data_IF_469900244744
#
_entry.id   IF_469900244744
#
_cell.length_a   1.000
_cell.length_b   1.000
_cell.length_c   1.000
_cell.angle_alpha   90.00
_cell.angle_beta   90.00
_cell.angle_gamma   90.00
#
_symmetry.space_group_name_H-M   'P 1'
#
loop_
_entity.id
_entity.type
_entity.pdbx_description
1 polymer ?
#
# COMPACT_ATOMS: atom_id res chain seq x y z
N UNK A 1 16.22 -79.10 63.19
CA UNK A 1 17.64 -79.78 62.99
C UNK A 1 17.60 -80.52 61.81
N UNK A 2 17.27 -79.97 60.30
CA UNK A 2 18.44 -79.32 59.66
C UNK A 2 18.87 -80.52 58.64
N UNK A 3 19.03 -80.13 57.25
CA UNK A 3 19.67 -80.28 56.44
C UNK A 3 19.19 -80.51 54.80
N UNK A 4 18.91 -79.51 54.35
CA UNK A 4 18.91 -80.15 52.55
C UNK A 4 19.82 -78.58 51.64
N UNK A 5 20.82 -78.82 51.26
CA UNK A 5 21.76 -77.75 50.62
C UNK A 5 21.40 -76.67 49.71
N UNK A 6 22.32 -75.93 49.61
CA UNK A 6 22.14 -74.67 48.86
C UNK A 6 23.58 -75.25 47.57
N UNK A 7 22.70 -74.98 45.93
CA UNK A 7 23.79 -74.80 44.76
C UNK A 7 24.48 -73.91 44.46
N UNK A 8 25.77 -73.08 44.50
CA UNK A 8 26.16 -72.02 43.80
C UNK A 8 25.74 -71.96 42.28
N UNK A 9 25.71 -70.26 42.08
CA UNK A 9 25.70 -70.04 40.58
C UNK A 9 26.78 -68.71 41.10
N UNK A 10 27.32 -68.56 40.08
CA UNK A 10 28.43 -67.74 39.82
C UNK A 10 28.68 -66.14 39.43
N UNK A 11 29.62 -65.22 39.39
CA UNK A 11 28.93 -63.47 39.62
C UNK A 11 28.75 -63.55 38.24
N UNK A 12 27.41 -62.25 37.66
CA UNK A 12 27.41 -61.46 36.79
C UNK A 12 28.13 -60.25 37.26
N UNK A 13 28.40 -59.80 36.01
CA UNK A 13 28.90 -58.32 35.62
C UNK A 13 28.07 -57.40 35.44
N UNK A 14 28.45 -56.16 36.55
CA UNK A 14 28.12 -54.70 36.28
C UNK A 14 27.41 -53.85 35.35
N UNK A 15 26.52 -53.80 35.07
CA UNK A 15 25.81 -52.83 33.73
C UNK A 15 25.98 -51.12 34.20
N UNK A 16 27.14 -50.58 33.31
CA UNK A 16 26.85 -49.41 33.43
C UNK A 16 25.58 -48.32 33.35
N UNK A 17 25.78 -47.44 34.07
CA UNK A 17 24.55 -46.47 33.70
C UNK A 17 25.02 -45.99 32.91
N UNK A 18 24.23 -45.33 31.56
CA UNK A 18 24.39 -44.05 30.78
C UNK A 18 23.47 -42.66 31.51
N UNK A 19 24.38 -42.15 31.90
CA UNK A 19 23.49 -40.87 32.25
C UNK A 19 23.53 -39.68 30.94
N UNK A 20 21.90 -39.97 30.60
CA UNK A 20 21.50 -39.02 29.66
C UNK A 20 21.67 -37.49 30.45
N UNK A 21 22.68 -36.53 29.35
CA UNK A 21 22.88 -35.02 29.34
C UNK A 21 21.53 -34.22 28.68
N UNK A 22 20.85 -33.99 29.45
CA UNK A 22 20.00 -33.02 28.69
C UNK A 22 20.71 -31.72 28.45
N UNK A 23 20.25 -31.95 26.80
CA UNK A 23 20.77 -30.20 26.64
C UNK A 23 19.74 -29.11 27.18
N UNK A 24 20.32 -27.90 27.34
CA UNK A 24 19.52 -26.98 27.53
C UNK A 24 18.90 -26.60 26.73
N UNK A 25 17.29 -26.50 26.90
CA UNK A 25 16.38 -25.78 25.89
C UNK A 25 16.54 -24.00 25.40
N UNK A 26 17.13 -23.99 24.33
CA UNK A 26 16.79 -22.43 23.97
C UNK A 26 15.67 -22.07 23.69
N UNK A 27 15.28 -21.60 24.33
CA UNK A 27 14.46 -20.67 24.58
C UNK A 27 14.69 -19.75 22.87
N UNK A 28 13.91 -19.64 21.83
CA UNK A 28 14.36 -19.00 20.89
C UNK A 28 12.67 -17.97 20.94
N UNK A 29 13.70 -16.31 21.43
CA UNK A 29 12.78 -15.52 21.81
C UNK A 29 12.35 -15.26 20.07
N UNK A 30 10.84 -15.31 19.96
CA UNK A 30 10.67 -14.91 18.58
C UNK A 30 10.41 -13.11 18.62
N UNK A 31 11.36 -12.81 17.84
CA UNK A 31 11.76 -11.46 17.55
C UNK A 31 10.26 -11.76 16.92
N UNK A 32 9.24 -10.52 17.07
CA UNK A 32 8.52 -10.22 16.09
C UNK A 32 8.72 -9.41 15.14
N UNK A 33 9.15 -9.83 14.02
CA UNK A 33 9.73 -9.55 12.76
C UNK A 33 8.17 -8.59 12.64
N UNK A 34 8.30 -7.20 12.30
CA UNK A 34 7.66 -6.29 11.77
C UNK A 34 7.02 -6.47 10.64
N UNK A 35 5.70 -6.71 10.06
CA UNK A 35 5.36 -7.20 8.73
C UNK A 35 5.52 -6.57 7.78
N UNK A 36 6.32 -7.47 6.94
CA UNK A 36 7.20 -6.77 5.59
C UNK A 36 5.84 -5.87 5.24
N UNK A 37 5.90 -4.25 4.24
CA UNK A 37 5.35 -3.88 3.62
C UNK A 37 5.06 -5.10 2.27
N UNK A 38 3.75 -4.44 1.98
CA UNK A 38 3.64 -5.48 0.58
C UNK A 38 4.33 -4.90 -0.69
N UNK A 39 4.92 -6.05 -1.52
CA UNK A 39 6.01 -5.75 -2.46
C UNK A 39 6.32 -6.41 -3.76
N UNK A 40 7.00 -6.22 -4.68
CA UNK A 40 7.01 -6.97 -5.90
C UNK A 40 8.03 -8.01 -5.55
N UNK A 41 8.17 -9.42 -5.25
CA UNK A 41 9.18 -9.97 -5.59
C UNK A 41 9.43 -10.98 -7.17
N UNK A 42 10.78 -10.82 -7.30
CA UNK A 42 11.09 -11.64 -8.53
C UNK A 42 10.85 -13.82 -8.11
N UNK A 43 10.29 -13.91 -8.67
CA UNK A 43 9.94 -15.40 -8.97
C UNK A 43 10.30 -16.03 -10.25
N UNK A 44 11.76 -16.53 -10.58
CA UNK A 44 11.87 -16.81 -11.77
C UNK A 44 11.80 -15.65 -12.95
N UNK A 45 11.33 -15.53 -13.94
CA UNK A 45 10.96 -14.80 -14.82
C UNK A 45 10.05 -13.86 -14.25
N UNK A 46 9.62 -13.67 -13.54
CA UNK A 46 7.92 -13.26 -13.26
C UNK A 46 7.87 -12.27 -11.94
N UNK A 47 7.38 -11.22 -12.17
CA UNK A 47 6.98 -10.41 -10.66
C UNK A 47 5.74 -10.80 -9.71
N UNK A 48 5.56 -10.97 -8.53
CA UNK A 48 4.77 -11.48 -7.95
C UNK A 48 4.52 -10.14 -6.37
N UNK A 49 3.14 -9.76 -6.67
CA UNK A 49 2.82 -8.72 -5.79
C UNK A 49 2.96 -10.07 -4.49
N UNK A 50 3.58 -9.33 -3.07
CA UNK A 50 3.62 -9.86 -2.17
C UNK A 50 2.65 -9.55 -0.81
N UNK A 51 1.86 -10.32 -0.22
CA UNK A 51 1.63 -9.58 0.97
C UNK A 51 1.73 -10.41 2.16
N UNK A 52 2.23 -9.76 3.39
CA UNK A 52 2.96 -10.56 4.23
C UNK A 52 3.81 -11.40 3.86
N UNK A 53 3.82 -13.17 3.95
CA UNK A 53 4.64 -13.55 3.65
C UNK A 53 3.82 -14.59 1.73
N UNK A 54 3.15 -14.38 1.26
CA UNK A 54 2.20 -15.15 0.43
C UNK A 54 2.08 -14.02 -0.41
N UNK A 55 2.17 -14.85 -2.17
CA UNK A 55 1.74 -13.81 -3.21
C UNK A 55 0.16 -13.73 -3.11
N UNK A 56 -0.04 -12.46 -3.87
CA UNK A 56 -1.41 -12.04 -3.69
C UNK A 56 -2.06 -11.68 -5.18
N UNK A 57 -2.81 -12.50 -5.52
CA UNK A 57 -3.39 -12.31 -7.26
C UNK A 57 -4.35 -10.63 -7.01
N UNK A 58 -4.18 -9.98 -7.31
CA UNK A 58 -5.33 -8.91 -7.38
C UNK A 58 -6.61 -9.16 -8.37
N UNK A 59 -7.47 -9.43 -8.06
CA UNK A 59 -8.93 -9.53 -8.32
C UNK A 59 -9.45 -8.53 -8.35
N UNK A 60 -9.58 -7.31 -9.27
CA UNK A 60 -9.53 -5.91 -9.08
C UNK A 60 -10.60 -5.11 -10.00
N UNK A 61 -11.45 -4.16 -9.14
CA UNK A 61 -12.84 -3.27 -10.04
C UNK A 61 -12.02 -2.26 -9.54
N UNK A 62 -12.10 -1.07 -10.65
CA UNK A 62 -12.01 -0.15 -10.52
C UNK A 62 -13.00 1.08 -10.70
N UNK A 63 -13.25 1.96 -9.62
CA UNK A 63 -14.39 2.38 -9.49
C UNK A 63 -14.16 4.03 -10.65
N UNK A 64 -15.41 4.07 -10.64
CA UNK A 64 -15.46 5.48 -11.64
C UNK A 64 -14.77 7.09 -10.69
N UNK A 65 -14.42 8.10 -11.36
CA UNK A 65 -13.26 8.73 -11.25
C UNK A 65 -14.18 9.53 -10.14
N UNK A 66 -15.47 9.97 -9.85
CA UNK A 66 -15.66 10.61 -8.80
C UNK A 66 -16.48 9.75 -7.54
N UNK A 67 -16.67 8.04 -7.68
CA UNK A 67 -17.22 7.62 -6.71
C UNK A 67 -16.62 7.43 -5.75
N UNK A 68 -15.59 7.64 -5.18
CA UNK A 68 -14.60 7.63 -3.94
C UNK A 68 -14.76 8.89 -3.65
N UNK A 69 -15.31 10.02 -3.87
CA UNK A 69 -15.27 11.28 -3.59
C UNK A 69 -15.95 11.68 -2.14
N UNK A 70 -17.12 10.36 -2.19
CA UNK A 70 -18.06 11.19 -1.26
C UNK A 70 -18.64 9.36 -0.32
N UNK A 71 -18.51 9.43 0.67
CA UNK A 71 -18.85 8.23 1.45
C UNK A 71 -20.50 7.26 1.46
N UNK A 72 -21.36 8.53 1.13
CA UNK A 72 -22.94 7.69 1.16
C UNK A 72 -23.01 7.45 -0.24
N UNK A 73 -22.13 7.80 -1.62
CA UNK A 73 -22.08 6.99 -2.97
C UNK A 73 -21.73 5.74 -2.65
N UNK A 74 -20.88 5.69 -1.78
CA UNK A 74 -20.00 4.59 -1.63
C UNK A 74 -20.54 3.32 -0.60
N UNK A 75 -21.21 3.22 -0.07
CA UNK A 75 -22.58 2.90 0.97
C UNK A 75 -23.09 1.31 -0.29
N UNK A 76 -23.35 2.00 -1.36
CA UNK A 76 -24.23 0.63 -2.06
C UNK A 76 -23.17 -0.05 -2.79
N UNK A 77 -21.55 0.77 -3.39
CA UNK A 77 -20.90 0.24 -4.39
C UNK A 77 -20.19 -1.18 -3.24
N UNK A 78 -19.85 -1.24 -1.93
CA UNK A 78 -19.24 -2.13 -1.23
C UNK A 78 -19.65 -3.13 -1.32
N UNK A 79 -21.18 -3.78 -1.24
CA UNK A 79 -21.75 -4.64 -1.03
C UNK A 79 -22.40 -5.49 -2.67
N UNK A 80 -22.32 -4.71 -3.90
CA UNK A 80 -21.55 -4.98 -5.28
C UNK A 80 -20.07 -5.77 -5.34
N UNK A 81 -19.42 -5.30 -4.98
CA UNK A 81 -18.10 -5.46 -4.79
C UNK A 81 -17.83 -7.00 -4.56
N UNK A 82 -18.51 -7.25 -3.31
CA UNK A 82 -18.46 -8.55 -2.96
C UNK A 82 -18.87 -9.60 -3.63
N UNK A 83 -20.42 -8.87 -4.27
CA UNK A 83 -21.11 -9.67 -5.05
C UNK A 83 -20.17 -10.34 -6.28
N UNK A 84 -19.50 -9.34 -6.80
CA UNK A 84 -18.89 -9.47 -7.84
C UNK A 84 -17.60 -10.21 -7.42
N UNK A 85 -17.36 -10.82 -6.31
CA UNK A 85 -15.75 -12.06 -5.83
C UNK A 85 -14.71 -11.11 -5.97
N UNK A 86 -14.64 -9.99 -6.18
CA UNK A 86 -13.05 -9.10 -6.11
C UNK A 86 -12.83 -9.00 -4.61
N UNK A 87 -11.11 -9.19 -4.59
CA UNK A 87 -10.94 -8.99 -3.25
C UNK A 87 -10.17 -7.72 -3.00
N UNK A 88 -9.77 -6.99 -4.53
CA UNK A 88 -9.08 -5.55 -4.58
C UNK A 88 -10.18 -4.23 -5.74
N UNK A 89 -10.11 -3.28 -4.62
CA UNK A 89 -10.65 -1.82 -5.28
C UNK A 89 -9.96 -1.32 -5.52
N UNK A 90 -9.94 -0.44 -6.49
CA UNK A 90 -8.89 0.75 -7.50
C UNK A 90 -9.55 1.76 -7.39
N UNK A 91 -9.51 2.49 -6.10
CA UNK A 91 -10.14 4.05 -6.21
C UNK A 91 -9.17 5.24 -6.01
N UNK A 92 -9.67 6.46 -6.73
CA UNK A 92 -8.95 7.48 -6.50
C UNK A 92 -8.92 8.00 -5.05
N UNK A 93 -7.60 9.02 -4.78
CA UNK A 93 -7.39 9.89 -3.68
C UNK A 93 -6.90 10.91 -4.54
N UNK A 94 -7.86 12.41 -3.90
CA UNK A 94 -7.78 13.64 -4.64
C UNK A 94 -7.21 14.56 -3.77
N UNK A 95 -6.22 14.81 -4.79
CA UNK A 95 -5.15 15.95 -4.11
C UNK A 95 -6.37 17.40 -3.83
N UNK A 96 -7.00 18.00 -4.27
CA UNK A 96 -7.68 19.01 -4.08
C UNK A 96 -9.06 18.54 -2.60
N UNK A 97 -9.68 17.24 -2.74
CA UNK A 97 -10.26 17.06 -1.29
C UNK A 97 -8.65 16.76 -0.09
N UNK A 98 -7.70 16.24 -0.28
CA UNK A 98 -6.57 16.02 0.92
C UNK A 98 -6.05 17.05 1.41
N UNK A 99 -5.79 17.80 0.33
CA UNK A 99 -5.25 19.12 0.90
C UNK A 99 -5.70 20.75 0.34
N UNK A 100 -7.24 20.49 1.50
CA UNK A 100 -7.85 22.06 0.33
C UNK A 100 -7.55 23.08 0.61
N UNK A 101 -6.32 23.11 1.26
CA UNK A 101 -5.34 24.53 1.59
C UNK A 101 -4.14 24.45 2.06
N UNK A 102 -3.35 24.59 1.15
CA UNK A 102 -1.79 24.62 1.41
C UNK A 102 -1.28 24.47 3.26
N UNK A 103 -0.48 23.08 2.67
CA UNK A 103 -0.23 22.44 4.41
C UNK A 103 -1.75 22.07 5.18
N UNK A 104 -2.76 22.13 4.91
CA UNK A 104 -3.46 21.94 6.16
C UNK A 104 -4.03 20.55 5.03
N UNK A 105 -4.07 18.86 5.83
CA UNK A 105 -4.90 17.88 5.28
C UNK A 105 -5.83 17.62 5.88
N UNK A 106 -6.95 16.85 5.28
CA UNK A 106 -7.60 16.35 5.54
C UNK A 106 -7.60 14.74 5.19
N UNK A 107 -7.64 13.60 5.85
CA UNK A 107 -7.21 12.22 5.46
C UNK A 107 -8.79 11.83 6.35
N UNK A 108 -10.07 12.44 6.22
CA UNK A 108 -11.17 11.66 7.16
C UNK A 108 -12.13 10.94 5.55
N UNK A 109 -12.11 11.50 4.46
CA UNK A 109 -12.11 10.13 3.28
C UNK A 109 -11.29 9.11 3.32
N UNK A 110 -9.90 9.01 2.94
CA UNK A 110 -9.11 8.38 3.11
C UNK A 110 -9.16 6.88 4.29
N UNK A 111 -9.43 7.74 5.34
CA UNK A 111 -9.27 6.80 6.72
C UNK A 111 -11.06 5.81 6.50
N UNK A 112 -11.71 6.51 5.97
CA UNK A 112 -13.24 6.03 6.02
C UNK A 112 -12.90 5.22 4.94
N UNK A 113 -12.42 5.65 4.16
CA UNK A 113 -12.11 4.12 2.58
C UNK A 113 -11.58 2.95 2.73
N UNK A 114 -10.35 3.14 3.58
CA UNK A 114 -9.46 2.36 4.75
C UNK A 114 -10.57 1.38 5.53
N UNK A 115 -11.16 2.10 6.34
CA UNK A 115 -12.06 0.95 7.49
C UNK A 115 -13.23 0.80 6.58
N UNK A 116 -13.68 1.49 5.70
CA UNK A 116 -14.86 0.92 4.63
C UNK A 116 -14.12 -0.71 4.29
N UNK A 117 -13.31 -0.62 3.25
CA UNK A 117 -12.66 -1.91 2.85
C UNK A 117 -12.18 -2.78 3.71
N UNK A 118 -11.95 -2.84 5.11
CA UNK A 118 -11.83 -3.70 5.87
C UNK A 118 -12.72 -4.64 6.31
N UNK A 119 -14.07 -3.67 6.36
CA UNK A 119 -15.28 -3.94 7.02
C UNK A 119 -15.88 -5.09 5.54
N UNK A 120 -15.42 -5.06 4.69
CA UNK A 120 -15.86 -5.59 3.40
C UNK A 120 -14.62 -6.84 3.17
N UNK A 121 -13.64 -6.53 3.67
CA UNK A 121 -12.77 -7.83 3.45
C UNK A 121 -12.31 -7.67 2.19
N UNK A 122 -12.01 -6.51 1.58
CA UNK A 122 -11.56 -6.25 0.61
C UNK A 122 -9.56 -4.78 0.63
N UNK A 123 -8.77 -5.14 -0.29
CA UNK A 123 -7.84 -4.69 -0.19
C UNK A 123 -7.87 -3.24 -1.18
N UNK A 124 -7.27 -2.28 -1.22
CA UNK A 124 -7.18 -1.21 -1.99
C UNK A 124 -5.82 -1.02 -2.86
N UNK A 125 -6.11 -0.50 -4.25
CA UNK A 125 -4.77 -0.03 -4.59
C UNK A 125 -5.60 1.82 -4.34
N UNK A 126 -4.76 2.51 -4.31
CA UNK A 126 -5.19 4.25 -4.41
C UNK A 126 -4.56 4.61 -5.57
N UNK A 127 -5.31 5.32 -6.42
CA UNK A 127 -5.17 5.90 -7.43
C UNK A 127 -4.71 7.55 -7.42
N UNK A 128 -3.40 8.24 -6.87
CA UNK A 128 -2.98 9.50 -6.92
C UNK A 128 -3.74 10.60 -8.08
N UNK A 129 -4.68 11.07 -8.08
CA UNK A 129 -4.51 11.80 -8.71
C UNK A 129 -4.49 13.44 -8.54
N UNK A 130 -3.32 13.27 -8.54
CA UNK A 130 -2.06 14.78 -7.97
C UNK A 130 -2.39 15.75 -9.55
N UNK A 131 -1.20 15.98 -9.19
CA UNK A 131 -0.50 17.06 -10.89
C UNK A 131 -1.17 16.71 -11.72
N UNK A 132 -1.46 15.38 -12.25
CA UNK A 132 -2.00 14.89 -13.70
C UNK A 132 -2.90 13.93 -13.49
N UNK A 133 -3.97 14.07 -14.13
CA UNK A 133 -4.97 12.60 -14.48
C UNK A 133 -5.50 13.24 -15.86
N UNK A 134 -4.98 12.25 -16.45
CA UNK A 134 -5.68 11.96 -18.30
C UNK A 134 -4.91 13.14 -19.24
N UNK A 135 -3.76 13.63 -18.62
CA UNK A 135 -2.65 15.02 -18.69
C UNK A 135 -3.15 16.32 -18.07
N UNK A 136 -4.48 15.94 -17.87
CA UNK A 136 -5.45 17.61 -17.20
C UNK A 136 -4.79 17.57 -15.53
N UNK A 137 -4.72 18.44 -15.35
CA UNK A 137 -4.08 19.34 -13.83
C UNK A 137 -5.74 19.21 -12.72
N UNK A 138 -7.13 18.47 -13.37
CA UNK A 138 -8.13 19.12 -13.03
C UNK A 138 -8.27 18.64 -11.04
N UNK A 139 -7.68 17.87 -10.62
CA UNK A 139 -7.77 17.21 -9.24
C UNK A 139 -7.02 17.85 -8.54
N UNK A 140 -5.92 18.71 -9.01
CA UNK A 140 -4.68 19.85 -7.91
C UNK A 140 -5.70 20.84 -7.18
N UNK A 141 -5.39 21.14 -6.18
CA UNK A 141 -5.98 21.81 -5.64
C UNK A 141 -6.04 23.35 -6.32
N UNK A 142 -7.46 24.15 -5.42
CA UNK A 142 -7.58 25.90 -6.27
C UNK A 142 -6.35 26.64 -5.78
N UNK A 143 -5.68 26.27 -4.79
CA UNK A 143 -4.50 27.14 -4.33
C UNK A 143 -3.43 26.91 -5.46
N UNK A 144 -3.40 25.47 -6.11
CA UNK A 144 -2.23 25.06 -7.45
C UNK A 144 -2.75 26.17 -8.54
N UNK A 145 -4.12 25.23 -8.73
CA UNK A 145 -5.16 26.08 -10.09
C UNK A 145 -4.94 27.77 -10.36
N UNK A 146 -5.47 28.21 -9.34
CA UNK A 146 -5.07 29.78 -9.66
C UNK A 146 -3.78 30.35 -9.78
N UNK A 147 -2.91 29.94 -8.91
CA UNK A 147 -1.20 30.30 -8.90
C UNK A 147 -0.96 30.09 -9.57
N UNK A 148 -1.27 30.15 -11.19
CA UNK A 148 -0.49 30.57 -12.39
C UNK A 148 1.09 31.09 -12.61
N UNK A 149 1.55 32.21 -11.86
CA UNK A 149 2.50 32.56 -11.20
C UNK A 149 3.71 31.78 -10.50
N UNK A 150 2.81 30.83 -9.43
CA UNK A 150 4.04 30.10 -8.82
C UNK A 150 4.08 28.93 -9.09
N UNK A 151 2.80 27.92 -9.60
CA UNK A 151 2.46 27.20 -10.52
C UNK A 151 2.52 26.91 -11.90
N UNK A 152 2.93 27.12 -12.74
CA UNK A 152 3.13 27.42 -14.02
C UNK A 152 2.39 26.52 -14.75
N UNK A 153 1.41 26.47 -16.30
CA UNK A 153 0.88 25.48 -17.05
C UNK A 153 2.15 25.27 -18.00
N UNK A 154 1.93 24.11 -18.56
CA UNK A 154 2.49 23.84 -19.78
C UNK A 154 2.36 24.08 -21.17
N UNK A 155 2.97 25.16 -21.50
CA UNK A 155 2.94 25.81 -22.80
C UNK A 155 2.85 24.95 -23.84
N UNK A 156 1.93 25.64 -25.41
CA UNK A 156 2.31 25.04 -26.05
C UNK A 156 2.90 25.60 -27.21
N UNK A 157 3.49 25.70 -28.72
CA UNK A 157 4.44 26.00 -29.35
C UNK A 157 3.93 27.81 -29.73
N UNK A 158 2.22 27.91 -29.79
CA UNK A 158 1.98 29.18 -29.63
C UNK A 158 2.05 29.92 -28.57
N UNK A 159 2.20 29.10 -27.41
CA UNK A 159 2.82 30.10 -26.16
C UNK A 159 1.61 30.35 -25.51
N UNK A 160 0.19 29.40 -25.91
CA UNK A 160 -0.79 29.15 -25.34
C UNK A 160 -0.85 28.54 -23.64
N UNK A 161 -0.99 28.68 -23.10
CA UNK A 161 -0.90 27.67 -21.65
C UNK A 161 -2.35 26.80 -21.63
N UNK A 162 -2.17 25.55 -21.38
CA UNK A 162 -2.55 24.38 -21.40
C UNK A 162 -3.23 23.82 -20.02
N UNK A 163 -4.51 23.13 -19.91
CA UNK A 163 -4.82 23.08 -18.63
C UNK A 163 -4.05 21.58 -18.35
N UNK A 164 -2.95 21.88 -18.02
CA UNK A 164 -1.66 21.29 -17.70
C UNK A 164 -0.57 21.50 -16.97
N UNK A 165 -0.60 21.04 -15.53
CA UNK A 165 1.00 22.23 -14.56
C UNK A 165 1.93 21.53 -15.92
N UNK A 166 3.12 22.46 -16.03
CA UNK A 166 4.23 22.57 -16.45
C UNK A 166 5.13 21.20 -15.32
N UNK A 167 5.65 20.15 -16.72
CA UNK A 167 6.45 19.06 -15.91
C UNK A 167 7.71 19.67 -15.19
N UNK A 168 8.49 20.90 -15.80
CA UNK A 168 9.32 21.08 -15.28
C UNK A 168 9.53 22.25 -14.30
N UNK A 169 8.62 22.52 -13.94
CA UNK A 169 8.27 23.48 -12.75
C UNK A 169 8.41 22.92 -11.73
N UNK A 170 9.57 23.46 -10.67
CA UNK A 170 10.16 22.63 -9.76
C UNK A 170 8.92 23.15 -8.07
N UNK A 171 8.50 24.43 -8.62
CA UNK A 171 7.44 24.40 -7.55
C UNK A 171 6.51 23.14 -7.63
N UNK A 172 5.64 23.04 -8.60
CA UNK A 172 4.75 22.22 -9.46
C UNK A 172 5.31 20.49 -8.97
N UNK A 173 6.07 20.00 -8.88
CA UNK A 173 6.72 18.35 -8.36
C UNK A 173 7.26 18.81 -6.52
N UNK A 174 7.43 19.85 -6.30
CA UNK A 174 7.11 19.61 -5.16
C UNK A 174 6.19 19.84 -4.46
N UNK A 175 5.07 20.88 -4.64
CA UNK A 175 3.92 20.43 -4.14
C UNK A 175 2.92 19.60 -3.89
N UNK A 176 3.00 18.75 -5.41
CA UNK A 176 2.60 17.03 -5.43
C UNK A 176 3.15 16.71 -4.34
N UNK A 177 4.52 16.46 -4.35
CA UNK A 177 5.92 15.16 -3.73
C UNK A 177 5.56 15.74 -2.03
N UNK A 178 4.86 16.77 -2.05
CA UNK A 178 4.75 17.34 -0.22
C UNK A 178 3.38 16.45 -0.02
N UNK A 179 2.24 16.33 -0.77
CA UNK A 179 0.77 16.07 -0.84
C UNK A 179 0.70 14.69 -0.81
N UNK A 180 1.78 14.02 -1.40
CA UNK A 180 1.90 12.56 -2.03
C UNK A 180 2.39 11.91 -0.61
N UNK A 181 3.22 12.73 -0.27
CA UNK A 181 4.38 12.40 0.66
C UNK A 181 3.39 12.22 2.28
N UNK A 182 2.50 13.00 2.54
CA UNK A 182 1.85 13.29 3.97
C UNK A 182 0.77 12.08 3.40
N UNK A 183 0.29 11.82 2.32
CA UNK A 183 -0.28 10.60 2.15
C UNK A 183 0.42 9.19 2.62
N UNK A 184 1.80 9.19 2.04
CA UNK A 184 2.44 7.92 2.35
C UNK A 184 2.29 7.76 3.96
N UNK A 185 2.83 8.89 4.17
CA UNK A 185 3.17 9.08 5.68
C UNK A 185 2.40 8.76 6.74
N UNK A 186 0.56 9.33 6.61
CA UNK A 186 -0.55 8.32 6.63
C UNK A 186 -1.19 7.56 7.07
N UNK A 187 -0.77 7.01 5.81
CA UNK A 187 -0.72 5.59 5.47
C UNK A 187 0.01 4.62 6.49
N UNK A 188 0.87 4.72 6.56
CA UNK A 188 2.33 3.99 6.94
C UNK A 188 2.11 4.17 8.73
N UNK A 189 1.09 5.44 9.26
CA UNK A 189 0.93 5.42 10.51
C UNK A 189 -0.27 4.90 11.00
N UNK A 190 -1.45 4.97 10.14
CA UNK A 190 -2.79 4.27 10.44
C UNK A 190 -2.88 3.11 9.41
N UNK A 191 -2.41 2.40 8.84
CA UNK A 191 -2.89 1.34 7.72
C UNK A 191 -2.16 -0.13 8.71
N UNK A 192 -1.80 -0.17 9.83
CA UNK A 192 -1.40 -1.27 9.99
C UNK A 192 -1.56 -2.96 9.79
N UNK A 193 -2.62 -2.71 9.40
CA UNK A 193 -3.09 -3.83 8.24
C UNK A 193 -3.39 -4.27 6.85
N UNK A 194 -2.73 -3.23 6.64
CA UNK A 194 -1.85 -3.75 5.27
C UNK A 194 -3.36 -3.80 4.15
N UNK A 195 -3.79 -2.56 4.49
CA UNK A 195 -5.08 -2.44 3.69
C UNK A 195 -4.98 -2.15 1.92
N UNK A 196 -4.06 -0.99 2.19
CA UNK A 196 -3.95 -0.54 1.18
C UNK A 196 -2.06 -1.09 0.62
N UNK A 197 -2.49 -1.70 -0.63
CA UNK A 197 -1.29 -2.60 -1.11
C UNK A 197 -0.46 -2.40 -2.48
N UNK A 198 -0.97 -1.36 -3.21
CA UNK A 198 -0.28 -0.55 -3.70
C UNK A 198 -0.85 0.95 -4.17
N UNK A 199 0.08 1.66 -4.81
CA UNK A 199 -0.79 3.31 -5.25
C UNK A 199 -0.41 3.53 -6.51
N UNK A 200 -0.90 3.80 -7.60
CA UNK A 200 -0.64 4.43 -8.71
C UNK A 200 -0.47 6.11 -8.45
N UNK A 201 1.16 6.50 -8.90
CA UNK A 201 1.41 7.93 -8.95
C UNK A 201 1.22 8.52 -9.64
N UNK A 202 0.22 9.22 -9.77
CA UNK A 202 -0.45 10.37 -10.75
C UNK A 202 -1.50 9.09 -11.50
N UNK A 203 -1.99 9.85 -12.53
CA UNK A 203 -2.97 8.82 -13.70
C UNK A 203 -2.78 9.68 -15.25
N UNK A 204 -2.40 8.55 -16.19
CA UNK A 204 -2.20 8.61 -17.50
C UNK A 204 -1.49 9.90 -18.00
N UNK A 205 -0.46 10.22 -17.44
CA UNK A 205 0.79 11.23 -17.23
C UNK A 205 0.68 11.60 -18.84
N UNK A 206 1.02 12.55 -19.38
CA UNK A 206 1.23 12.53 -20.42
C UNK A 206 0.67 14.40 -20.93
N UNK A 207 0.90 14.77 -22.24
CA UNK A 207 0.77 16.38 -23.12
C UNK A 207 -0.57 15.49 -24.18
N UNK A 208 -1.27 16.11 -24.18
CA UNK A 208 -2.60 16.07 -25.52
C UNK A 208 -1.94 17.16 -26.71
N UNK A 209 -2.53 16.87 -27.58
CA UNK A 209 -2.53 17.98 -29.13
C UNK A 209 -0.92 18.00 -29.35
N UNK A 210 0.09 18.06 -28.32
CA UNK A 210 1.50 18.46 -28.51
C UNK A 210 2.62 17.45 -28.05
N UNK A 211 3.36 17.12 -28.51
CA UNK A 211 4.74 16.31 -28.38
C UNK A 211 5.15 16.18 -27.05
N UNK A 212 5.45 17.25 -26.69
CA UNK A 212 6.22 18.25 -25.72
C UNK A 212 5.47 19.75 -25.26
N UNK A 213 5.90 20.31 -24.25
CA UNK A 213 5.99 21.76 -23.78
C UNK A 213 6.82 22.43 -24.23
N UNK A 214 6.74 23.54 -24.51
CA UNK A 214 7.65 24.76 -25.46
C UNK A 214 7.92 25.99 -24.56
N UNK A 215 8.42 25.56 -22.92
CA UNK A 215 8.83 26.64 -22.40
C UNK A 215 10.14 26.55 -22.29
N UNK A 216 10.75 28.15 -22.27
CA UNK A 216 12.11 28.49 -22.21
C UNK A 216 12.73 28.07 -21.08
#
# INVERSE_FOLDING_TARGET
MALIGKAQQSPAKPAQAQQAQAKPAQAQQSLSQQPQPPHLRTAGKTKQLVIGQEPFLVLGGELGNSSASDLEYMKPIWPKLQAMHLNTVLLPVYWEILEPKEGTFDFTLVDSLVASARLYNLKLVLLWFGAWKNSMSCYAPEWVKTNQARFPRAVNRAGKGLEILSAFSRNNLEADSRAFSALMKHLRDTDSEQTVIMVQVENEIGMLTEAREYTE
#
